data_IF_093385569885
#
_entry.id   IF_093385569885
#
_cell.length_a   1.000
_cell.length_b   1.000
_cell.length_c   1.000
_cell.angle_alpha   90.00
_cell.angle_beta   90.00
_cell.angle_gamma   90.00
#
_symmetry.space_group_name_H-M   'P 1'
#
loop_
_entity.id
_entity.type
_entity.pdbx_description
1 polymer ?
#
# COMPACT_ATOMS: atom_id res chain seq x y z
N UNK A 1 -7.18 -2.46 42.43
CA UNK A 1 -7.75 -2.15 40.93
C UNK A 1 -7.84 -3.34 39.99
N UNK A 2 -9.20 -4.10 40.34
CA UNK A 2 -9.44 -5.68 39.84
C UNK A 2 -9.40 -5.23 37.84
N UNK A 3 -8.58 -6.44 37.68
CA UNK A 3 -8.18 -6.50 36.13
C UNK A 3 -9.61 -7.39 35.96
N UNK A 4 -10.58 -6.72 35.44
CA UNK A 4 -11.87 -7.57 34.71
C UNK A 4 -11.23 -8.31 33.30
N UNK A 5 -12.23 -9.40 32.66
CA UNK A 5 -11.91 -9.64 31.40
C UNK A 5 -11.71 -8.46 30.35
N UNK A 6 -12.62 -7.85 30.64
CA UNK A 6 -12.68 -6.74 29.14
C UNK A 6 -11.65 -6.34 29.35
N UNK A 7 -11.13 -5.62 30.21
CA UNK A 7 -9.31 -4.83 30.07
C UNK A 7 -8.65 -5.65 29.55
N UNK A 8 -8.59 -7.13 29.60
CA UNK A 8 -7.68 -7.74 28.93
C UNK A 8 -7.95 -7.43 27.41
N UNK A 9 -9.20 -7.98 27.46
CA UNK A 9 -9.21 -7.51 25.80
C UNK A 9 -9.02 -5.94 24.86
N UNK A 10 -9.51 -5.33 26.03
CA UNK A 10 -9.50 -3.65 25.15
C UNK A 10 -7.64 -3.50 25.08
N UNK A 11 -6.78 -3.83 26.27
CA UNK A 11 -5.05 -3.91 26.00
C UNK A 11 -4.82 -4.77 24.51
N UNK A 12 -5.47 -6.26 24.61
CA UNK A 12 -5.14 -6.61 22.71
C UNK A 12 -5.25 -5.89 22.36
N UNK A 13 -6.85 -5.47 22.10
CA UNK A 13 -7.33 -4.50 20.76
C UNK A 13 -6.52 -3.45 20.63
N UNK A 14 -6.32 -2.98 21.45
CA UNK A 14 -5.03 -1.70 21.17
C UNK A 14 -3.61 -2.27 20.94
N UNK A 15 -2.87 -3.19 21.49
CA UNK A 15 -1.52 -3.45 21.09
C UNK A 15 -1.84 -4.12 19.37
N UNK A 16 -2.50 -4.33 18.40
CA UNK A 16 -3.15 -4.98 17.94
C UNK A 16 -2.75 -3.57 16.84
N UNK A 17 -3.84 -3.03 17.75
CA UNK A 17 -3.91 -1.32 16.79
C UNK A 17 -2.56 -0.49 16.12
N UNK A 18 -1.92 -0.78 17.33
CA UNK A 18 -0.53 -0.42 17.20
C UNK A 18 0.18 -0.93 16.11
N UNK A 19 -0.02 -2.09 16.45
CA UNK A 19 0.91 -2.80 15.66
C UNK A 19 0.85 -2.70 13.95
N UNK A 20 -0.58 -2.18 13.40
CA UNK A 20 -1.05 -2.11 12.48
C UNK A 20 -0.26 -0.93 11.76
N UNK A 21 0.24 -0.30 12.78
CA UNK A 21 1.23 0.73 12.50
C UNK A 21 2.12 1.27 11.63
N UNK A 22 3.09 -0.16 12.06
CA UNK A 22 4.25 -0.38 11.72
C UNK A 22 4.36 -1.68 10.82
N UNK A 23 3.00 -2.70 11.08
CA UNK A 23 3.71 -2.99 9.48
C UNK A 23 1.66 -2.83 8.97
N UNK A 24 1.19 -2.11 7.91
CA UNK A 24 -0.17 -2.05 7.62
C UNK A 24 -0.62 -3.31 6.75
N UNK A 25 -1.08 -3.88 7.34
CA UNK A 25 -1.29 -5.42 6.78
C UNK A 25 -3.23 -5.73 6.85
N UNK A 26 -3.47 -4.81 7.20
CA UNK A 26 -5.10 -4.89 7.58
C UNK A 26 -5.36 -6.44 8.63
N UNK A 27 -4.47 -7.22 8.71
CA UNK A 27 -4.33 -8.46 9.66
C UNK A 27 -5.20 -7.71 10.28
N UNK A 28 -4.09 -7.37 11.78
CA UNK A 28 -4.30 -6.66 13.00
C UNK A 28 -5.37 -5.86 13.30
N UNK A 29 -5.54 -4.88 12.19
CA UNK A 29 -6.74 -4.28 12.73
C UNK A 29 -8.14 -5.20 12.54
N UNK A 30 -8.22 -6.32 11.92
CA UNK A 30 -8.98 -7.25 11.72
C UNK A 30 -9.47 -7.94 13.30
N UNK A 31 -8.33 -8.50 14.09
CA UNK A 31 -8.20 -9.21 15.06
C UNK A 31 -8.68 -7.89 16.04
N UNK A 32 -7.81 -6.50 16.26
CA UNK A 32 -8.23 -5.79 16.91
C UNK A 32 -9.90 -5.32 16.80
N UNK A 33 -10.70 -5.19 16.25
CA UNK A 33 -12.28 -5.34 16.25
C UNK A 33 -12.40 -6.39 16.86
N UNK A 34 -11.85 -7.94 16.50
CA UNK A 34 -12.75 -8.96 17.46
C UNK A 34 -12.30 -8.94 18.78
N UNK A 35 -11.31 -8.23 19.43
CA UNK A 35 -11.23 -7.72 20.70
C UNK A 35 -12.12 -6.70 21.26
N UNK A 36 -12.61 -5.88 20.97
CA UNK A 36 -12.88 -5.27 20.71
C UNK A 36 -14.74 -5.41 21.11
N UNK A 37 -15.23 -6.80 20.38
CA UNK A 37 -16.34 -7.17 20.17
C UNK A 37 -16.25 -8.36 21.75
N UNK A 38 -15.12 -8.90 21.37
CA UNK A 38 -15.42 -9.55 22.76
C UNK A 38 -15.59 -8.60 24.22
N UNK A 39 -14.31 -7.68 23.93
CA UNK A 39 -14.28 -6.54 25.65
C UNK A 39 -15.67 -6.08 25.79
N UNK A 40 -16.50 -5.75 24.76
CA UNK A 40 -18.35 -6.08 24.92
C UNK A 40 -19.06 -6.53 25.19
N UNK A 41 -19.11 -8.00 24.88
CA UNK A 41 -19.54 -9.24 25.83
C UNK A 41 -19.10 -9.46 27.02
N UNK A 42 -17.85 -9.23 27.52
CA UNK A 42 -17.48 -9.21 28.53
C UNK A 42 -17.66 -8.19 29.55
N UNK A 43 -17.98 -7.17 28.92
CA UNK A 43 -18.75 -5.97 30.05
C UNK A 43 -20.16 -6.08 30.12
N UNK A 44 -20.48 -6.70 29.56
CA UNK A 44 -22.32 -7.05 29.60
C UNK A 44 -22.46 -8.95 30.51
N UNK A 45 -21.27 -8.85 31.23
CA UNK A 45 -21.15 -10.21 31.44
C UNK A 45 -21.23 -11.82 31.02
N UNK A 46 -20.97 -11.38 29.41
CA UNK A 46 -21.10 -12.92 28.91
C UNK A 46 -19.75 -13.79 28.83
N UNK A 47 -20.49 -14.97 28.95
CA UNK A 47 -19.53 -16.06 29.54
C UNK A 47 -18.52 -16.32 28.72
N UNK A 48 -17.24 -16.80 28.96
CA UNK A 48 -15.87 -16.78 28.05
C UNK A 48 -15.98 -17.56 27.27
N UNK A 49 -16.87 -18.30 26.54
CA UNK A 49 -17.40 -19.33 25.46
C UNK A 49 -17.97 -17.95 24.18
N UNK A 50 -18.87 -17.36 24.52
CA UNK A 50 -19.39 -16.48 24.16
C UNK A 50 -18.17 -15.43 23.88
N UNK A 51 -18.04 -14.64 24.62
CA UNK A 51 -16.50 -13.74 24.19
C UNK A 51 -15.59 -14.29 23.25
N UNK A 52 -15.26 -15.80 23.33
CA UNK A 52 -14.48 -16.22 22.06
C UNK A 52 -15.32 -16.35 20.52
N UNK A 53 -16.80 -16.63 20.32
CA UNK A 53 -17.27 -16.24 19.73
C UNK A 53 -17.65 -15.13 19.09
N UNK A 54 -18.02 -14.00 19.90
CA UNK A 54 -18.16 -12.79 19.69
C UNK A 54 -16.47 -12.33 18.71
N UNK A 55 -15.43 -12.62 19.59
CA UNK A 55 -14.25 -12.47 18.94
C UNK A 55 -13.71 -13.30 17.81
N UNK A 56 -13.88 -14.04 17.37
CA UNK A 56 -13.87 -15.38 16.06
C UNK A 56 -14.78 -14.67 14.84
N UNK A 57 -15.78 -14.42 15.09
CA UNK A 57 -16.75 -13.90 14.47
C UNK A 57 -16.68 -12.41 14.07
N UNK A 58 -16.04 -11.75 14.96
CA UNK A 58 -15.94 -10.04 14.39
C UNK A 58 -14.97 -10.12 13.48
N UNK A 59 -13.56 -10.91 14.05
CA UNK A 59 -12.53 -10.87 13.73
C UNK A 59 -12.56 -11.56 12.24
N UNK A 60 -13.54 -12.51 11.75
CA UNK A 60 -13.75 -13.16 10.49
C UNK A 60 -14.74 -11.65 9.63
N UNK A 61 -15.95 -11.29 9.76
CA UNK A 61 -16.38 -10.16 9.35
C UNK A 61 -15.48 -9.57 9.11
N UNK A 62 -14.47 -8.66 10.24
CA UNK A 62 -13.97 -7.39 9.96
C UNK A 62 -12.86 -7.75 8.74
N UNK A 63 -12.11 -8.99 9.00
CA UNK A 63 -11.01 -9.23 7.88
C UNK A 63 -11.79 -9.12 6.43
N UNK A 64 -13.27 -9.95 6.33
CA UNK A 64 -13.41 -9.83 4.85
C UNK A 64 -14.24 -8.67 4.24
N UNK A 65 -14.47 -8.14 5.00
CA UNK A 65 -15.11 -6.65 5.45
C UNK A 65 -14.28 -5.38 4.91
N UNK A 66 -13.24 -5.28 5.91
CA UNK A 66 -12.24 -3.95 6.27
C UNK A 66 -10.98 -4.10 4.86
N UNK A 67 -10.58 -5.60 5.26
CA UNK A 67 -9.60 -5.55 4.77
C UNK A 67 -9.54 -5.07 2.67
N UNK A 68 -10.34 -5.89 2.15
CA UNK A 68 -10.97 -5.39 0.96
C UNK A 68 -11.21 -4.42 0.40
N UNK A 69 -11.97 -3.34 1.25
CA UNK A 69 -11.97 -1.81 1.57
C UNK A 69 -10.73 -1.48 1.49
N UNK A 70 -10.28 -1.24 2.64
CA UNK A 70 -8.77 -0.60 2.72
C UNK A 70 -8.06 -0.72 1.42
N UNK A 71 -7.78 -2.23 1.11
CA UNK A 71 -7.13 -1.83 0.10
C UNK A 71 -7.61 -1.66 -1.41
N UNK A 72 -8.68 -1.82 -1.56
CA UNK A 72 -9.16 -0.64 -2.55
C UNK A 72 -8.77 0.76 -2.56
N UNK A 73 -9.01 0.63 -1.40
CA UNK A 73 -8.90 2.48 -1.26
C UNK A 73 -7.33 2.72 -1.24
N UNK A 74 -6.40 2.20 -0.90
CA UNK A 74 -4.95 1.76 -0.81
C UNK A 74 -4.71 1.76 -2.08
N UNK A 75 -5.55 0.82 -3.05
CA UNK A 75 -4.94 1.08 -4.62
C UNK A 75 -5.28 2.38 -5.46
N UNK A 76 -6.78 3.14 -4.75
CA UNK A 76 -7.12 4.04 -5.48
C UNK A 76 -6.32 5.24 -5.39
N UNK A 77 -5.29 5.55 -3.94
CA UNK A 77 -4.58 6.38 -4.04
C UNK A 77 -3.34 6.02 -4.56
N UNK A 78 -3.00 5.15 -5.10
CA UNK A 78 -1.67 4.74 -5.72
C UNK A 78 -2.07 5.04 -7.37
N UNK A 79 -2.83 4.63 -7.52
CA UNK A 79 -3.27 4.92 -8.98
C UNK A 79 -3.47 6.52 -9.61
N UNK A 80 -3.12 7.68 -8.88
CA UNK A 80 -2.94 8.79 -8.91
C UNK A 80 -1.33 9.13 -8.88
N UNK A 81 -0.53 8.11 -8.65
CA UNK A 81 0.81 8.49 -8.46
C UNK A 81 1.30 7.51 -9.78
N UNK A 82 1.29 7.95 -10.90
CA UNK A 82 2.05 7.24 -12.10
C UNK A 82 3.52 7.51 -11.36
N UNK A 83 3.74 5.94 -11.70
CA UNK A 83 5.51 5.78 -11.41
C UNK A 83 6.36 6.87 -12.39
N UNK A 84 7.13 6.51 -11.88
CA UNK A 84 8.14 8.15 -11.91
C UNK A 84 8.80 7.79 -14.02
N UNK A 85 8.33 6.27 -14.86
CA UNK A 85 8.68 6.78 -15.71
C UNK A 85 7.34 6.75 -16.35
N UNK A 86 6.19 6.34 -15.91
CA UNK A 86 4.98 6.30 -16.88
C UNK A 86 4.29 7.73 -16.59
N UNK A 87 4.80 8.58 -15.81
CA UNK A 87 4.53 10.16 -15.67
C UNK A 87 5.45 10.99 -16.94
N UNK A 88 6.45 10.44 -17.69
CA UNK A 88 7.17 10.33 -18.73
C UNK A 88 6.57 10.39 -20.10
N UNK A 89 5.45 9.18 -20.41
CA UNK A 89 4.90 9.18 -21.71
C UNK A 89 4.20 10.41 -21.83
N UNK A 90 4.65 10.68 -23.08
CA UNK A 90 3.95 12.26 -23.92
C UNK A 90 4.77 13.22 -23.77
N UNK A 91 5.73 12.97 -22.92
CA UNK A 91 6.92 14.17 -22.61
C UNK A 91 7.64 14.35 -23.61
N UNK A 92 8.33 15.74 -23.92
CA UNK A 92 9.26 15.83 -24.92
C UNK A 92 10.52 15.84 -23.63
N UNK A 93 11.68 15.21 -24.55
CA UNK A 93 13.14 14.97 -23.96
C UNK A 93 13.92 15.65 -24.97
N UNK A 94 15.47 16.28 -24.13
CA UNK A 94 16.52 16.17 -25.68
C UNK A 94 17.46 15.54 -25.01
N UNK A 95 17.98 14.90 -26.15
CA UNK A 95 18.97 13.73 -26.80
C UNK A 95 20.24 14.39 -25.50
N UNK A 96 20.94 14.27 -24.46
CA UNK A 96 22.04 14.18 -24.06
C UNK A 96 22.91 13.55 -24.70
N UNK A 97 23.31 12.32 -24.27
CA UNK A 97 24.02 11.27 -25.12
C UNK A 97 23.44 10.26 -26.46
N UNK A 98 23.87 10.23 -27.36
CA UNK A 98 23.76 9.61 -29.20
C UNK A 98 22.98 8.26 -28.31
N UNK A 99 21.99 8.37 -28.81
CA UNK A 99 20.81 7.14 -29.10
C UNK A 99 20.98 5.94 -29.87
N UNK A 100 22.06 4.91 -29.50
CA UNK A 100 21.90 3.34 -30.65
C UNK A 100 21.94 2.83 -30.12
N UNK A 101 21.03 1.46 -29.78
CA UNK A 101 20.35 0.60 -29.61
C UNK A 101 21.20 -0.65 -29.35
N UNK A 102 22.14 -0.62 -30.78
CA UNK A 102 23.19 -1.57 -30.42
C UNK A 102 24.18 -1.81 -29.81
N UNK A 103 24.89 -0.37 -29.65
CA UNK A 103 26.00 -0.25 -28.36
C UNK A 103 25.28 0.18 -27.09
N UNK A 104 24.06 -0.44 -27.17
CA UNK A 104 23.44 0.42 -25.89
C UNK A 104 23.81 1.45 -25.20
N UNK A 105 23.45 2.85 -25.64
CA UNK A 105 24.16 3.66 -25.34
C UNK A 105 22.71 4.80 -25.59
N UNK A 106 22.51 5.73 -24.94
CA UNK A 106 21.41 6.87 -24.76
C UNK A 106 20.82 7.04 -24.01
N UNK A 107 21.08 8.73 -23.65
CA UNK A 107 20.94 9.77 -22.90
C UNK A 107 19.65 10.50 -23.34
N UNK A 108 18.59 10.75 -22.71
CA UNK A 108 17.66 12.08 -22.92
C UNK A 108 17.35 12.72 -21.41
N UNK A 109 17.92 14.28 -21.66
CA UNK A 109 16.97 15.01 -20.33
C UNK A 109 15.50 15.59 -20.70
N UNK A 110 14.63 14.42 -20.00
CA UNK A 110 13.09 14.91 -19.51
C UNK A 110 13.24 15.60 -18.54
N UNK A 111 11.98 16.87 -18.41
CA UNK A 111 11.38 17.49 -17.30
C UNK A 111 12.78 18.07 -16.17
N UNK A 112 14.11 17.91 -16.93
CA UNK A 112 14.93 18.59 -16.13
C UNK A 112 15.93 17.16 -15.38
N UNK A 113 15.69 16.07 -15.72
CA UNK A 113 15.88 14.72 -14.94
C UNK A 113 16.81 13.94 -16.55
N UNK A 114 18.02 13.33 -16.36
CA UNK A 114 18.77 12.99 -16.98
C UNK A 114 18.48 11.36 -17.05
N UNK A 115 17.95 10.72 -18.25
CA UNK A 115 17.20 8.96 -18.16
C UNK A 115 18.19 8.77 -19.24
N UNK A 116 18.39 7.10 -18.87
CA UNK A 116 18.69 6.22 -20.00
C UNK A 116 17.06 5.79 -20.58
N UNK A 117 17.81 6.06 -22.00
CA UNK A 117 16.98 5.54 -23.18
C UNK A 117 17.25 5.16 -24.53
N UNK A 118 15.97 4.20 -24.61
CA UNK A 118 16.12 3.02 -26.27
C UNK A 118 15.09 3.80 -27.23
N UNK A 119 15.08 3.37 -28.48
CA UNK A 119 14.75 3.98 -29.39
C UNK A 119 13.86 2.68 -29.87
N UNK A 120 12.61 2.70 -30.32
CA UNK A 120 11.66 1.46 -30.48
C UNK A 120 12.06 1.25 -32.15
N UNK A 121 12.48 2.00 -32.71
CA UNK A 121 12.36 1.65 -34.09
C UNK A 121 14.14 1.09 -34.12
N UNK A 122 15.15 1.03 -33.39
CA UNK A 122 16.38 0.76 -33.36
C UNK A 122 17.24 2.01 -34.43
N UNK A 123 16.26 3.22 -34.53
CA UNK A 123 17.08 4.32 -35.26
C UNK A 123 17.69 4.89 -34.24
N UNK A 124 19.47 5.65 -35.02
CA UNK A 124 20.34 6.19 -34.10
C UNK A 124 20.06 7.69 -34.11
N UNK A 125 19.53 8.38 -32.74
CA UNK A 125 19.33 9.74 -32.84
C UNK A 125 20.30 10.72 -31.73
N UNK A 126 20.83 11.41 -32.81
CA UNK A 126 21.95 12.43 -32.16
C UNK A 126 21.60 13.44 -30.96
N UNK A 127 23.16 13.54 -30.69
CA UNK A 127 22.81 14.64 -29.48
C UNK A 127 22.15 16.04 -30.05
N UNK A 128 21.21 16.18 -28.69
CA UNK A 128 20.41 17.56 -29.42
C UNK A 128 19.20 17.62 -29.83
N UNK A 129 18.95 16.47 -31.02
CA UNK A 129 17.53 16.34 -31.17
C UNK A 129 16.52 15.91 -29.74
N UNK A 130 15.33 16.50 -30.38
CA UNK A 130 14.66 16.38 -29.58
C UNK A 130 13.60 14.56 -29.63
N UNK A 131 12.80 14.43 -28.67
CA UNK A 131 12.38 12.59 -28.33
C UNK A 131 11.06 13.19 -27.75
N UNK A 132 10.11 12.22 -27.93
CA UNK A 132 8.94 12.04 -27.27
C UNK A 132 9.56 11.09 -26.91
N UNK A 133 8.31 10.68 -25.16
CA UNK A 133 8.89 9.55 -24.33
C UNK A 133 7.29 8.60 -24.62
#
# INVERSE_FOLDING_TARGET
>A
MDLEVWHIWVIVALLFGIAEIFAPSFIAMSIAIGCLLAALGAGFDASFKMQLLLFSAGTAIAFFTVRPFMLKFAHRKNNTVKTNVDALVGKTGRVTEAIDNSLATGRAMVEGDDWRVLTQDDSIVNVGEMVEV
#
